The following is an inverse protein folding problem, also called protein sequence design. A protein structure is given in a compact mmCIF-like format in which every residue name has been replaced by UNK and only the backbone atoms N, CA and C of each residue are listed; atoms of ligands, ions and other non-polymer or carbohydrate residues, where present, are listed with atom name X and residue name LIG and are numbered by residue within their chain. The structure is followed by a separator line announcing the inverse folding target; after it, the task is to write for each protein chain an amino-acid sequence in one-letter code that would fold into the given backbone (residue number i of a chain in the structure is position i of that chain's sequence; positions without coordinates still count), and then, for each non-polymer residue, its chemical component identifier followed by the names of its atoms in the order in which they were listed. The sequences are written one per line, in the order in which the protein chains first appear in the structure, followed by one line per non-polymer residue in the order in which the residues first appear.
data_IF_307141045719
#
_entry.id   IF_307141045719
#
_cell.length_a   1.000
_cell.length_b   1.000
_cell.length_c   1.000
_cell.angle_alpha   90.00
_cell.angle_beta   90.00
_cell.angle_gamma   90.00
#
_symmetry.space_group_name_H-M   'P 1'
#
loop_
_entity.id
_entity.type
_entity.pdbx_description
1 polymer ?
#
# COMPACT_ATOMS: atom_id res chain seq x y z
N UNK A 1 -22.49 16.85 -28.47
CA UNK A 1 -21.93 15.80 -28.62
C UNK A 1 -20.42 15.66 -28.26
N UNK A 2 -19.85 15.67 -27.34
CA UNK A 2 -18.93 14.68 -26.88
C UNK A 2 -19.30 13.87 -25.30
N UNK A 3 -20.09 13.01 -25.03
CA UNK A 3 -20.25 12.13 -24.03
C UNK A 3 -19.02 11.39 -23.52
N UNK A 4 -18.43 10.92 -24.55
CA UNK A 4 -17.58 9.35 -24.77
C UNK A 4 -16.24 9.52 -24.26
N UNK A 5 -15.94 11.13 -24.26
CA UNK A 5 -13.84 11.29 -24.17
C UNK A 5 -14.21 11.00 -22.32
N UNK A 6 -14.70 11.38 -21.44
CA UNK A 6 -14.87 11.54 -20.03
C UNK A 6 -15.07 9.38 -19.70
N UNK A 7 -15.04 8.64 -20.24
CA UNK A 7 -15.73 7.80 -20.02
C UNK A 7 -14.36 6.81 -19.55
N UNK A 8 -13.36 6.93 -20.54
CA UNK A 8 -12.09 6.87 -20.26
C UNK A 8 -11.23 6.39 -18.91
N UNK A 9 -11.34 7.73 -18.19
CA UNK A 9 -10.79 8.04 -16.81
C UNK A 9 -12.39 8.61 -15.94
N UNK A 10 -13.74 7.85 -16.36
CA UNK A 10 -14.25 8.28 -15.33
C UNK A 10 -14.90 6.97 -14.22
N UNK A 11 -14.59 7.48 -12.79
CA UNK A 11 -14.56 6.32 -11.82
C UNK A 11 -15.67 5.26 -11.88
N UNK A 12 -17.13 5.42 -11.92
CA UNK A 12 -17.94 4.75 -12.22
C UNK A 12 -17.88 3.60 -13.35
N UNK A 13 -17.62 4.87 -14.55
CA UNK A 13 -17.16 3.35 -15.58
C UNK A 13 -15.90 2.59 -15.29
N UNK A 14 -15.37 2.81 -14.81
CA UNK A 14 -14.19 2.14 -14.59
C UNK A 14 -14.73 0.98 -13.66
N UNK A 15 -15.31 1.22 -12.89
CA UNK A 15 -15.34 0.62 -11.54
C UNK A 15 -16.55 -0.65 -12.56
N UNK A 16 -17.40 -0.20 -13.19
CA UNK A 16 -18.20 -1.50 -13.52
C UNK A 16 -17.59 -1.98 -14.45
N UNK A 17 -16.73 -1.76 -15.06
CA UNK A 17 -16.22 -2.49 -16.61
C UNK A 17 -14.97 -3.29 -15.41
N UNK A 18 -14.18 -2.72 -13.97
CA UNK A 18 -13.52 -3.97 -13.34
C UNK A 18 -14.69 -5.36 -12.63
N UNK A 19 -15.95 -4.84 -12.60
CA UNK A 19 -17.20 -6.19 -11.91
C UNK A 19 -17.12 -6.84 -13.22
N UNK A 20 -17.26 -6.29 -14.50
CA UNK A 20 -17.54 -7.31 -15.61
C UNK A 20 -16.23 -8.16 -15.55
N UNK A 21 -15.04 -7.72 -15.90
CA UNK A 21 -13.86 -8.11 -15.74
C UNK A 21 -13.68 -9.64 -14.83
N UNK A 22 -14.07 -9.29 -13.21
CA UNK A 22 -13.81 -10.25 -12.41
C UNK A 22 -14.90 -11.20 -12.45
N UNK A 23 -16.35 -10.80 -12.96
CA UNK A 23 -17.19 -11.52 -13.38
C UNK A 23 -16.80 -12.60 -14.33
N UNK A 24 -15.84 -11.94 -15.30
CA UNK A 24 -15.38 -13.26 -16.42
C UNK A 24 -14.46 -14.04 -15.73
N UNK A 25 -13.16 -13.98 -14.99
CA UNK A 25 -12.50 -14.38 -14.13
C UNK A 25 -13.36 -15.50 -13.63
N UNK A 26 -13.96 -15.26 -12.74
CA UNK A 26 -14.75 -15.97 -11.57
C UNK A 26 -15.34 -16.98 -12.66
N UNK A 27 -15.82 -16.63 -13.95
CA UNK A 27 -16.49 -17.69 -14.62
C UNK A 27 -15.63 -18.67 -14.92
N UNK A 28 -14.36 -18.19 -15.50
CA UNK A 28 -13.42 -19.13 -16.12
C UNK A 28 -12.70 -20.14 -14.72
N UNK A 29 -12.66 -19.78 -13.61
CA UNK A 29 -12.43 -20.22 -12.45
C UNK A 29 -13.01 -21.74 -12.23
N UNK A 30 -14.46 -21.33 -12.67
CA UNK A 30 -15.47 -22.22 -12.20
C UNK A 30 -15.24 -23.40 -13.56
N UNK A 31 -14.93 -23.21 -14.46
CA UNK A 31 -14.70 -23.49 -15.69
C UNK A 31 -13.15 -24.51 -15.44
N UNK A 32 -12.27 -24.31 -14.49
CA UNK A 32 -10.91 -24.70 -14.10
C UNK A 32 -10.20 -24.23 -14.84
N UNK A 33 -10.25 -23.08 -15.81
CA UNK A 33 -9.34 -22.26 -16.52
C UNK A 33 -8.51 -21.44 -15.50
N UNK A 34 -7.64 -22.08 -15.30
CA UNK A 34 -6.69 -20.79 -14.16
C UNK A 34 -5.99 -19.99 -14.97
N UNK A 35 -5.26 -20.14 -16.00
CA UNK A 35 -4.30 -18.98 -16.80
C UNK A 35 -5.96 -18.12 -17.50
N UNK A 36 -6.83 -18.16 -17.51
CA UNK A 36 -7.74 -17.15 -18.42
C UNK A 36 -8.41 -16.67 -16.65
N UNK A 37 -8.64 -17.35 -15.50
CA UNK A 37 -8.72 -16.56 -14.21
C UNK A 37 -8.02 -15.58 -14.27
N UNK A 38 -6.36 -16.06 -13.99
CA UNK A 38 -5.27 -15.09 -13.43
C UNK A 38 -5.41 -13.95 -14.32
N UNK A 39 -5.73 -14.01 -15.57
CA UNK A 39 -5.86 -12.62 -16.98
C UNK A 39 -6.67 -11.63 -16.31
N UNK A 40 -8.10 -12.04 -16.11
CA UNK A 40 -9.16 -11.29 -16.00
C UNK A 40 -8.86 -10.77 -15.03
N UNK A 41 -8.33 -11.39 -13.95
CA UNK A 41 -8.30 -11.07 -12.50
C UNK A 41 -7.40 -9.76 -12.67
N UNK A 42 -6.28 -10.17 -13.33
CA UNK A 42 -5.25 -8.75 -13.04
C UNK A 42 -6.03 -7.71 -13.92
N UNK A 43 -6.82 -7.87 -15.07
CA UNK A 43 -7.19 -6.73 -16.03
C UNK A 43 -8.06 -5.82 -14.73
N UNK A 44 -9.16 -7.10 -13.58
CA UNK A 44 -10.11 -6.42 -12.92
C UNK A 44 -9.18 -5.22 -11.91
N UNK A 45 -8.42 -6.26 -11.68
CA UNK A 45 -7.35 -5.25 -10.34
C UNK A 45 -6.55 -4.19 -10.64
N UNK A 46 -6.42 -4.01 -11.88
CA UNK A 46 -6.08 -2.80 -12.56
C UNK A 46 -7.25 -1.62 -12.76
N UNK A 47 -8.19 -1.99 -13.03
CA UNK A 47 -9.25 -1.29 -13.24
C UNK A 47 -9.92 -0.65 -11.76
N UNK A 48 -10.49 -1.48 -11.16
CA UNK A 48 -10.29 -0.99 -10.04
C UNK A 48 -9.41 0.24 -9.06
N UNK A 49 -7.98 -0.18 -9.47
CA UNK A 49 -7.85 0.36 -8.86
C UNK A 49 -7.13 1.76 -9.71
N UNK A 50 -7.47 2.18 -10.80
CA UNK A 50 -7.70 3.13 -11.69
C UNK A 50 -9.19 4.09 -11.26
N UNK A 51 -9.88 3.56 -11.28
CA UNK A 51 -11.59 3.50 -10.60
C UNK A 51 -11.02 4.38 -9.29
N UNK A 52 -10.35 3.77 -8.37
CA UNK A 52 -10.12 4.42 -7.24
C UNK A 52 -9.27 5.70 -7.01
N UNK A 53 -8.61 5.80 -8.01
CA UNK A 53 -7.56 6.83 -7.88
C UNK A 53 -8.75 7.98 -8.86
N UNK A 54 -9.44 7.47 -9.95
CA UNK A 54 -10.51 8.51 -10.62
C UNK A 54 -11.49 9.00 -9.50
N UNK A 55 -11.36 8.63 -8.56
CA UNK A 55 -12.89 8.88 -7.67
C UNK A 55 -11.80 9.85 -6.82
N UNK A 56 -10.87 9.98 -6.68
CA UNK A 56 -10.24 11.55 -6.00
C UNK A 56 -9.84 12.18 -6.92
N UNK A 57 -9.45 12.04 -8.36
CA UNK A 57 -9.34 12.91 -9.20
C UNK A 57 -8.91 12.38 -10.57
N UNK A 58 -9.55 13.03 -11.35
CA UNK A 58 -9.63 12.10 -12.84
C UNK A 58 -7.83 12.52 -13.29
N UNK A 59 -7.31 13.78 -13.13
CA UNK A 59 -5.98 13.32 -13.52
C UNK A 59 -5.05 13.08 -12.82
N UNK A 60 -5.46 12.07 -11.48
CA UNK A 60 -4.45 10.99 -11.14
C UNK A 60 -4.37 9.62 -12.21
N UNK A 61 -5.23 9.51 -12.85
CA UNK A 61 -5.56 8.49 -13.87
C UNK A 61 -4.73 8.51 -15.53
N UNK A 62 -5.23 9.94 -15.66
CA UNK A 62 -3.85 10.26 -17.30
C UNK A 62 -2.64 10.39 -16.90
N UNK A 63 -2.03 9.89 -18.36
CA UNK A 63 -0.63 9.81 -18.52
C UNK A 63 -0.68 11.54 -18.58
N UNK A 64 0.77 11.60 -17.73
CA UNK A 64 1.00 13.36 -17.55
C UNK A 64 1.36 14.12 -18.66
N UNK A 65 2.39 13.21 -19.17
CA UNK A 65 2.88 13.41 -20.38
C UNK A 65 2.51 13.49 -21.74
N UNK A 66 0.82 13.18 -21.93
CA UNK A 66 0.25 13.33 -22.73
C UNK A 66 -0.87 14.70 -22.76
N UNK A 67 -0.38 15.82 -22.77
CA UNK A 67 -1.00 16.93 -22.75
C UNK A 67 -2.81 17.11 -23.14
N UNK A 68 -3.16 16.36 -24.09
CA UNK A 68 -4.42 16.51 -24.30
C UNK A 68 -5.46 15.79 -23.63
N UNK A 69 -4.59 14.70 -22.84
CA UNK A 69 -4.79 14.13 -21.56
C UNK A 69 -5.50 14.89 -20.30
N UNK A 70 -4.64 15.28 -20.07
CA UNK A 70 -4.72 16.07 -19.16
C UNK A 70 -5.63 17.31 -18.73
N UNK A 71 -6.05 18.06 -20.49
CA UNK A 71 -7.39 18.83 -20.78
C UNK A 71 -8.06 18.50 -20.72
N UNK A 72 -8.53 16.57 -20.97
CA UNK A 72 -9.54 16.56 -20.83
C UNK A 72 -10.08 15.98 -19.42
N UNK A 73 -8.89 15.78 -18.29
CA UNK A 73 -9.24 15.29 -17.03
C UNK A 73 -9.73 16.77 -16.23
N UNK A 74 -8.77 18.37 -16.51
CA UNK A 74 -9.13 19.01 -16.44
C UNK A 74 -10.87 19.86 -16.76
N UNK A 75 -11.19 18.54 -17.36
CA UNK A 75 -12.73 19.62 -17.37
C UNK A 75 -12.92 20.34 -19.22
N UNK A 76 -11.55 20.56 -19.43
CA UNK A 76 -11.61 20.87 -21.26
C UNK A 76 -11.83 20.07 -22.01
N UNK A 77 -12.84 20.58 -22.66
CA UNK A 77 -13.24 19.32 -24.15
C UNK A 77 -12.52 19.89 -25.39
N UNK A 78 -11.62 18.81 -25.36
CA UNK A 78 -10.86 18.36 -26.41
C UNK A 78 -10.93 16.79 -27.27
N UNK A 79 -10.86 16.78 -28.57
CA UNK A 79 -11.10 15.87 -29.25
C UNK A 79 -9.87 14.93 -29.46
N UNK A 80 -9.42 13.92 -28.62
CA UNK A 80 -8.48 13.47 -28.28
C UNK A 80 -8.53 12.10 -27.81
N UNK A 81 -8.03 10.84 -28.26
CA UNK A 81 -7.64 9.55 -27.22
C UNK A 81 -6.92 9.70 -26.22
N UNK A 82 -7.47 9.57 -24.49
CA UNK A 82 -7.29 9.59 -23.53
C UNK A 82 -6.40 8.52 -23.39
N UNK A 83 -4.93 8.74 -22.89
CA UNK A 83 -4.26 8.03 -22.56
C UNK A 83 -3.89 7.90 -21.35
N UNK A 84 -3.87 6.84 -20.92
CA UNK A 84 -4.22 6.80 -19.17
C UNK A 84 -2.68 6.02 -18.60
N UNK A 85 -2.65 6.30 -17.32
CA UNK A 85 -1.07 5.41 -16.65
C UNK A 85 -1.14 4.13 -17.00
N UNK A 86 -0.12 3.81 -16.95
CA UNK A 86 0.46 2.34 -16.53
C UNK A 86 0.16 1.74 -15.20
N UNK A 87 0.39 0.36 -15.13
CA UNK A 87 -0.16 -0.17 -13.89
C UNK A 87 1.01 -0.26 -13.04
N UNK A 88 2.41 0.41 -13.54
CA UNK A 88 3.46 0.47 -12.41
C UNK A 88 3.09 2.04 -11.87
N UNK A 89 2.75 2.80 -12.53
CA UNK A 89 2.62 4.47 -12.15
C UNK A 89 0.78 4.57 -11.49
N UNK A 90 0.29 3.14 -11.67
CA UNK A 90 -0.77 3.19 -10.99
C UNK A 90 -1.09 2.87 -9.65
N UNK A 91 0.29 1.58 -9.29
CA UNK A 91 0.01 1.10 -8.00
C UNK A 91 1.19 1.89 -7.32
N UNK A 92 2.06 2.91 -8.01
CA UNK A 92 3.25 3.74 -7.25
C UNK A 92 2.24 5.17 -6.67
N UNK A 93 0.88 5.28 -7.37
CA UNK A 93 0.47 6.39 -7.08
C UNK A 93 -0.31 5.98 -5.67
N UNK A 94 -0.72 4.44 -5.92
CA UNK A 94 -1.92 4.34 -4.69
C UNK A 94 -0.99 4.09 -3.33
N UNK A 95 0.47 3.69 -3.62
CA UNK A 95 1.03 3.42 -2.44
C UNK A 95 1.37 4.72 -1.54
N UNK A 96 1.35 5.44 -2.21
CA UNK A 96 0.95 7.55 -1.57
C UNK A 96 -0.49 7.74 -0.87
N UNK A 97 -1.23 7.33 -1.66
CA UNK A 97 -2.46 7.74 -1.19
C UNK A 97 -3.46 6.85 0.25
N UNK A 98 -2.92 5.80 0.26
CA UNK A 98 -4.12 4.41 0.83
C UNK A 98 -2.83 4.18 2.06
N UNK A 99 -3.18 4.56 3.76
CA UNK A 99 -2.12 3.42 4.02
C UNK A 99 -1.96 2.02 4.41
N UNK A 100 -3.06 1.50 4.12
CA UNK A 100 -3.37 -0.02 3.93
C UNK A 100 -2.31 -0.54 2.71
N UNK A 101 -2.06 0.41 1.72
CA UNK A 101 -1.26 -0.13 0.40
C UNK A 101 -0.12 -0.08 0.61
N UNK A 102 0.41 -0.68 1.76
CA UNK A 102 2.30 -0.61 1.52
C UNK A 102 2.75 -1.19 0.18
N UNK A 103 4.31 -0.87 0.44
CA UNK A 103 5.32 -1.57 -0.36
C UNK A 103 4.54 -3.56 -0.62
N UNK A 104 4.58 -4.06 -0.03
CA UNK A 104 4.38 -5.35 -0.08
C UNK A 104 3.03 -5.16 -0.98
N UNK A 105 2.05 -5.07 -1.02
CA UNK A 105 0.89 -4.72 -1.87
C UNK A 105 0.82 -4.47 -3.04
N UNK A 106 1.69 -3.12 -2.94
CA UNK A 106 2.27 -2.15 -3.93
C UNK A 106 3.24 -3.61 -5.05
N UNK A 107 4.21 -3.85 -4.34
CA UNK A 107 5.14 -5.09 -5.42
C UNK A 107 4.27 -5.78 -5.69
N UNK A 108 3.14 -6.17 -5.45
CA UNK A 108 2.39 -7.36 -5.74
C UNK A 108 1.56 -7.42 -6.68
N UNK A 109 0.86 -6.11 -6.88
CA UNK A 109 0.30 -5.65 -7.69
C UNK A 109 0.89 -5.18 -9.35
N UNK A 110 2.35 -4.80 -9.11
CA UNK A 110 3.36 -4.78 -9.74
C UNK A 110 3.68 -5.90 -10.44
N UNK A 111 4.09 -6.96 -9.94
CA UNK A 111 4.80 -8.48 -10.41
C UNK A 111 3.44 -8.61 -11.29
N UNK A 112 2.53 -8.99 -10.46
CA UNK A 112 1.19 -9.40 -11.73
C UNK A 112 1.02 -8.35 -12.66
N UNK A 113 0.87 -7.30 -12.91
CA UNK A 113 0.67 -6.45 -13.97
C UNK A 113 2.00 -6.79 -15.06
N UNK A 114 3.12 -7.04 -14.42
CA UNK A 114 4.15 -7.72 -15.27
C UNK A 114 4.12 -8.86 -16.40
N UNK A 115 3.22 -9.61 -15.57
CA UNK A 115 2.90 -11.03 -15.19
C UNK A 115 2.13 -11.01 -16.67
N UNK A 116 0.87 -9.96 -16.68
CA UNK A 116 -0.02 -9.97 -17.58
C UNK A 116 0.04 -9.63 -18.37
N UNK A 117 1.64 -8.97 -18.66
CA UNK A 117 2.33 -7.95 -19.56
C UNK A 117 2.61 -8.43 -20.40
N UNK A 118 3.17 -9.47 -20.25
CA UNK A 118 4.10 -10.64 -20.22
C UNK A 118 3.12 -11.82 -21.54
N UNK A 119 2.18 -12.48 -21.07
CA UNK A 119 0.88 -12.97 -21.36
C UNK A 119 0.97 -12.44 -22.27
N UNK A 120 0.19 -11.19 -22.84
CA UNK A 120 -0.12 -10.85 -23.48
C UNK A 120 0.23 -9.96 -24.81
N UNK A 121 1.99 -9.90 -24.30
CA UNK A 121 2.52 -9.30 -25.42
C UNK A 121 4.14 -10.16 -26.07
N UNK A 122 4.74 -10.78 -25.03
CA UNK A 122 5.17 -11.96 -25.32
C UNK A 122 4.72 -13.67 -25.60
N UNK A 123 5.66 -14.37 -26.08
CA UNK A 123 5.33 -15.69 -26.14
C UNK A 123 5.50 -16.73 -24.54
N UNK A 124 5.64 -15.95 -23.49
CA UNK A 124 5.56 -16.53 -22.19
C UNK A 124 4.37 -17.01 -21.71
N UNK A 125 4.02 -17.96 -21.25
CA UNK A 125 3.04 -17.96 -20.37
C UNK A 125 2.87 -18.21 -19.21
N UNK A 126 3.09 -16.99 -18.44
CA UNK A 126 3.37 -16.76 -16.86
C UNK A 126 2.14 -17.21 -15.56
N UNK A 127 1.30 -17.11 -16.46
CA UNK A 127 -0.44 -17.73 -15.24
C UNK A 127 -0.14 -19.25 -15.47
N UNK A 128 0.48 -20.16 -16.35
CA UNK A 128 0.20 -20.98 -16.57
C UNK A 128 1.14 -22.24 -15.56
N UNK A 129 2.39 -20.91 -15.23
CA UNK A 129 3.31 -21.66 -14.47
C UNK A 129 3.07 -21.30 -12.33
N UNK A 130 2.15 -20.31 -12.29
CA UNK A 130 1.55 -19.78 -10.92
C UNK A 130 0.57 -20.64 -10.27
N UNK A 131 0.62 -20.65 -9.12
CA UNK A 131 0.50 -21.73 -8.63
C UNK A 131 -1.14 -20.76 -7.59
N UNK A 132 -2.27 -21.14 -7.86
CA UNK A 132 -3.29 -20.47 -7.05
C UNK A 132 -3.22 -20.07 -5.85
N UNK A 133 -2.45 -20.91 -4.81
CA UNK A 133 -2.52 -21.01 -3.37
C UNK A 133 -1.41 -19.92 -3.42
N UNK A 134 -0.51 -19.44 -3.79
CA UNK A 134 0.58 -18.69 -3.88
C UNK A 134 0.15 -16.88 -4.18
N UNK A 135 -1.33 -16.87 -4.88
CA UNK A 135 -1.43 -15.34 -5.18
C UNK A 135 -2.79 -14.84 -4.69
N UNK A 136 -3.70 -16.28 -4.56
CA UNK A 136 -5.47 -15.29 -4.76
C UNK A 136 -5.56 -14.73 -3.63
N UNK A 137 -5.00 -15.06 -2.30
CA UNK A 137 -5.03 -14.62 -1.06
C UNK A 137 -4.67 -13.10 -1.23
N UNK A 138 -3.33 -12.65 -1.55
CA UNK A 138 -3.10 -11.57 -1.79
C UNK A 138 -3.35 -10.58 -2.86
N UNK A 139 -4.35 -11.33 -4.22
CA UNK A 139 -4.93 -10.82 -4.80
C UNK A 139 -6.26 -9.98 -4.04
N UNK A 140 -6.72 -10.94 -3.39
CA UNK A 140 -8.60 -10.61 -3.11
C UNK A 140 -7.54 -9.29 -1.43
N UNK A 141 -6.37 -9.64 -1.07
CA UNK A 141 -6.10 -8.53 0.24
C UNK A 141 -5.98 -7.48 -0.82
N UNK A 142 -5.72 -7.03 -1.97
CA UNK A 142 -5.17 -5.78 -2.58
C UNK A 142 -6.51 -5.38 -3.28
N UNK A 143 -7.20 -6.22 -3.84
CA UNK A 143 -8.43 -6.03 -4.04
C UNK A 143 -9.65 -5.11 -2.84
N UNK A 144 -9.37 -5.95 -1.76
CA UNK A 144 -10.07 -5.36 -0.40
C UNK A 144 -9.27 -4.39 0.02
N UNK A 145 -8.60 -3.79 0.45
CA UNK A 145 -7.85 -2.81 0.48
C UNK A 145 -8.03 -1.37 -0.43
N UNK A 146 -8.63 -1.71 -1.62
CA UNK A 146 -8.44 -0.94 -2.59
C UNK A 146 -9.97 -0.37 -2.67
N UNK A 147 -10.96 -1.61 -2.35
CA UNK A 147 -12.64 -1.09 -2.07
C UNK A 147 -12.81 -0.56 -0.87
N UNK A 148 -12.14 -1.14 0.25
CA UNK A 148 -12.24 -0.53 1.83
C UNK A 148 -12.25 1.42 1.49
N UNK A 149 -10.91 1.68 0.65
CA UNK A 149 -10.62 2.92 0.72
C UNK A 149 -11.61 3.83 0.15
N UNK A 150 -12.15 3.01 -1.08
CA UNK A 150 -13.47 3.79 -1.77
C UNK A 150 -14.83 3.72 -1.16
N UNK A 151 -14.97 3.56 0.26
CA UNK A 151 -16.16 3.01 0.89
C UNK A 151 -16.89 1.64 0.18
N UNK A 152 -16.43 0.72 0.22
CA UNK A 152 -16.98 -0.20 -0.84
C UNK A 152 -16.59 -1.50 -0.13
N UNK A 153 -17.11 -2.99 -0.78
CA UNK A 153 -16.10 -3.89 -0.01
C UNK A 153 -16.86 -5.08 -1.04
N UNK A 154 -16.05 -6.39 -1.03
CA UNK A 154 -15.86 -7.17 -2.14
C UNK A 154 -17.58 -7.98 -2.03
N UNK A 155 -18.65 -7.54 -1.18
CA UNK A 155 -19.71 -7.64 -1.34
C UNK A 155 -20.37 -7.03 -2.29
N UNK A 156 -20.04 -5.78 -1.93
CA UNK A 156 -20.99 -4.57 -2.86
C UNK A 156 -19.92 -4.88 -4.57
N UNK A 157 -18.59 -5.27 -4.54
CA UNK A 157 -17.97 -5.67 -6.32
C UNK A 157 -18.35 -6.91 -6.68
N UNK A 158 -18.84 -8.01 -6.21
CA UNK A 158 -19.00 -8.94 -6.55
C UNK A 158 -20.49 -9.68 -6.32
N UNK A 159 -20.95 -9.73 -5.33
CA UNK A 159 -22.11 -9.85 -4.90
C UNK A 159 -22.04 -10.66 -3.74
N UNK A 160 -23.18 -10.67 -2.96
CA UNK A 160 -22.89 -11.73 -1.33
C UNK A 160 -22.40 -13.12 -1.95
N UNK A 161 -22.97 -13.86 -3.12
CA UNK A 161 -22.44 -15.59 -2.97
C UNK A 161 -21.19 -15.24 -3.31
N UNK A 162 -20.33 -14.21 -4.85
CA UNK A 162 -19.38 -14.62 -4.90
C UNK A 162 -17.95 -14.14 -4.26
N UNK A 163 -18.23 -12.89 -3.34
CA UNK A 163 -17.61 -12.68 -2.33
C UNK A 163 -17.51 -13.51 -1.07
N UNK A 164 -18.44 -14.72 -0.68
CA UNK A 164 -18.12 -16.03 0.56
C UNK A 164 -17.04 -16.18 0.33
N UNK A 165 -16.37 -16.64 -0.65
CA UNK A 165 -15.03 -17.80 -0.52
C UNK A 165 -13.85 -16.66 -0.83
N UNK A 166 -13.72 -15.49 -1.41
CA UNK A 166 -12.89 -14.73 -0.92
C UNK A 166 -12.74 -14.16 0.22
N UNK A 167 -13.95 -13.98 1.12
CA UNK A 167 -13.93 -13.31 2.48
C UNK A 167 -13.02 -14.35 3.22
N UNK A 168 -13.37 -15.82 3.43
CA UNK A 168 -13.15 -16.95 3.88
C UNK A 168 -11.38 -17.26 3.53
N UNK A 169 -10.86 -16.75 2.20
CA UNK A 169 -9.56 -16.45 2.35
C UNK A 169 -9.20 -15.26 2.52
N UNK A 170 -9.65 -14.62 3.04
CA UNK A 170 -8.53 -13.59 3.17
C UNK A 170 -8.92 -13.58 5.26
N UNK A 171 -10.03 -13.94 5.86
CA UNK A 171 -10.04 -14.61 7.40
C UNK A 171 -9.28 -15.70 7.45
N UNK A 172 -9.01 -16.37 6.95
CA UNK A 172 -7.67 -18.11 6.62
C UNK A 172 -6.70 -16.95 7.14
N UNK A 173 -6.12 -16.34 5.84
CA UNK A 173 -4.87 -15.94 5.84
C UNK A 173 -4.39 -14.67 6.63
N UNK A 174 -5.92 -13.61 7.32
CA UNK A 174 -5.21 -13.22 8.95
C UNK A 174 -5.16 -13.96 9.37
N UNK A 175 -6.07 -14.72 9.91
CA UNK A 175 -5.57 -15.58 11.62
C UNK A 175 -4.22 -16.85 11.12
N UNK A 176 -4.07 -17.26 9.84
CA UNK A 176 -2.31 -17.51 9.73
C UNK A 176 -1.28 -16.83 10.07
N UNK A 177 -1.44 -15.33 9.43
CA UNK A 177 -0.65 -14.64 9.56
C UNK A 177 -0.80 -14.01 10.97
N UNK A 178 -1.59 -13.70 11.43
CA UNK A 178 -1.74 -13.48 13.29
C UNK A 178 -1.26 -14.47 14.07
N UNK A 179 -1.43 -16.12 13.65
CA UNK A 179 -0.67 -16.73 14.88
C UNK A 179 0.87 -17.36 14.44
N UNK A 180 1.37 -16.91 13.01
CA UNK A 180 2.50 -16.80 12.73
C UNK A 180 3.61 -15.72 13.42
N UNK A 181 2.63 -15.16 13.60
CA UNK A 181 4.03 -13.72 14.08
C UNK A 181 3.97 -14.01 15.45
N UNK A 182 2.55 -14.30 16.38
CA UNK A 182 2.78 -14.49 17.22
C UNK A 182 3.62 -15.86 17.98
N UNK A 183 3.82 -16.76 17.23
CA UNK A 183 4.75 -17.58 17.58
C UNK A 183 5.98 -17.08 17.29
N UNK A 184 6.32 -16.38 16.03
CA UNK A 184 7.35 -15.73 16.25
C UNK A 184 8.18 -14.98 17.72
N UNK A 185 7.15 -14.16 17.92
CA UNK A 185 7.22 -13.38 19.23
C UNK A 185 7.48 -14.20 20.33
N UNK A 186 7.20 -15.28 20.33
CA UNK A 186 6.70 -15.81 21.89
C UNK A 186 8.72 -16.50 21.79
N UNK A 187 8.53 -17.20 20.47
CA UNK A 187 10.04 -17.81 20.13
C UNK A 187 11.13 -17.26 20.49
N UNK A 188 10.91 -15.81 19.86
CA UNK A 188 11.83 -14.78 20.11
C UNK A 188 12.16 -14.11 21.74
N UNK A 189 11.04 -13.86 22.50
CA UNK A 189 10.90 -13.92 23.65
C UNK A 189 11.88 -15.07 24.75
N UNK A 190 11.36 -16.50 24.50
CA UNK A 190 11.77 -17.35 25.12
C UNK A 190 13.73 -17.76 24.59
N UNK A 191 13.93 -17.46 23.40
CA UNK A 191 15.10 -17.16 22.92
C UNK A 191 16.16 -16.30 23.74
N UNK A 192 15.49 -15.07 24.01
CA UNK A 192 16.11 -13.66 24.89
C UNK A 192 15.75 -14.16 26.40
N UNK A 193 14.84 -14.72 26.45
CA UNK A 193 14.95 -15.34 28.33
C UNK A 193 15.82 -16.37 28.87
N UNK A 194 16.25 -17.24 27.80
CA UNK A 194 16.76 -18.01 27.91
C UNK A 194 18.29 -17.77 28.52
N UNK A 195 19.07 -16.17 27.90
CA UNK A 195 20.55 -16.16 28.17
C UNK A 195 20.29 -15.39 29.07
N UNK A 196 21.99 -15.38 29.98
CA UNK A 196 22.52 -14.80 31.22
C UNK A 196 21.46 -13.51 31.50
N UNK A 197 21.28 -13.59 32.56
CA UNK A 197 20.87 -12.03 33.52
C UNK A 197 21.45 -10.86 32.60
N UNK A 198 23.13 -10.90 33.57
CA UNK A 198 24.01 -10.22 33.14
C UNK A 198 24.08 -9.96 31.27
N UNK A 199 23.93 -10.90 30.71
CA UNK A 199 23.74 -10.61 29.39
C UNK A 199 22.94 -9.55 28.58
N UNK A 200 21.42 -9.90 29.06
CA UNK A 200 20.38 -9.23 29.26
C UNK A 200 19.98 -7.76 29.52
N UNK A 201 20.78 -7.77 30.70
CA UNK A 201 21.38 -6.56 31.22
C UNK A 201 21.90 -5.66 30.36
N UNK A 202 23.03 -6.12 30.27
CA UNK A 202 24.22 -5.42 29.23
C UNK A 202 23.55 -5.19 27.59
N UNK A 203 22.82 -6.57 27.20
CA UNK A 203 21.81 -5.63 25.59
C UNK A 203 21.13 -4.59 25.97
N UNK A 204 20.25 -4.77 26.90
CA UNK A 204 19.20 -4.11 27.44
C UNK A 204 20.38 -2.70 27.54
N UNK A 205 21.04 -2.51 28.31
CA UNK A 205 21.73 -1.15 28.43
C UNK A 205 22.14 -0.62 27.02
N UNK A 206 22.65 -1.47 25.98
CA UNK A 206 23.22 -1.28 24.40
C UNK A 206 21.94 -0.88 24.15
N UNK A 207 20.93 -0.43 23.96
CA UNK A 207 19.62 -0.73 23.24
C UNK A 207 19.17 0.46 23.62
N UNK A 208 19.17 1.30 24.71
CA UNK A 208 19.28 2.52 25.18
C UNK A 208 20.50 3.17 24.53
N UNK A 209 21.11 3.02 24.32
CA UNK A 209 22.22 4.13 23.89
C UNK A 209 22.20 4.55 21.97
N UNK A 210 21.07 3.96 21.86
CA UNK A 210 20.74 3.48 20.30
C UNK A 210 20.12 4.62 19.77
N UNK A 211 20.72 5.23 18.58
CA UNK A 211 19.47 6.37 18.16
C UNK A 211 18.84 5.69 16.36
N UNK A 212 17.89 5.98 16.84
CA UNK A 212 17.17 6.32 14.85
C UNK A 212 18.20 6.84 13.94
N UNK A 213 18.36 7.86 13.72
CA UNK A 213 19.57 8.14 12.83
C UNK A 213 20.82 7.67 12.68
N UNK A 214 21.07 6.51 13.16
CA UNK A 214 22.11 6.16 13.20
C UNK A 214 21.96 4.51 12.62
N UNK A 215 20.61 4.43 12.62
CA UNK A 215 19.82 2.69 12.31
C UNK A 215 19.70 2.54 11.02
N UNK A 216 19.88 3.63 10.26
CA UNK A 216 19.43 2.96 8.59
C UNK A 216 20.08 1.92 7.84
N UNK A 217 21.30 1.47 8.02
CA UNK A 217 22.40 -0.02 7.50
C UNK A 217 21.29 -0.82 8.39
N UNK A 218 20.07 -1.20 9.21
CA UNK A 218 19.23 -2.51 9.74
C UNK A 218 18.46 -2.82 8.81
N UNK A 219 18.03 -1.77 7.75
CA UNK A 219 16.89 -1.90 7.04
C UNK A 219 17.54 -1.88 5.41
N UNK A 220 16.72 -2.56 4.92
CA UNK A 220 16.98 -2.97 3.25
C UNK A 220 16.67 -1.83 2.09
N UNK A 221 15.25 -1.16 2.78
CA UNK A 221 14.71 0.09 1.63
C UNK A 221 15.28 1.27 2.16
N UNK A 222 15.13 2.51 1.27
CA UNK A 222 14.79 3.74 1.41
C UNK A 222 13.38 4.08 2.29
N UNK A 223 13.56 5.02 3.60
CA UNK A 223 12.14 4.82 4.00
C UNK A 223 12.82 6.51 4.27
N UNK A 224 11.34 7.20 4.76
CA UNK A 224 11.24 8.87 4.50
C UNK A 224 11.87 8.91 6.28
N UNK A 225 11.01 8.31 7.50
CA UNK A 225 11.74 8.11 8.74
C UNK A 225 12.03 6.95 9.14
N UNK A 226 12.93 7.41 10.36
CA UNK A 226 13.27 5.78 11.53
C UNK A 226 12.60 6.64 12.65
N UNK A 227 12.12 5.88 13.00
CA UNK A 227 11.49 5.98 15.10
C UNK A 227 12.14 4.73 15.63
N UNK A 228 11.55 5.00 17.39
CA UNK A 228 12.06 3.99 18.60
C UNK A 228 9.86 3.19 18.36
N UNK A 229 10.60 2.03 18.79
CA UNK A 229 9.43 1.74 19.08
C UNK A 229 9.49 0.32 20.35
N UNK A 230 9.25 -0.24 20.90
CA UNK A 230 9.09 -1.41 22.24
C UNK A 230 8.75 -2.31 21.80
N UNK A 231 10.05 -3.49 21.62
CA UNK A 231 10.14 -4.64 21.40
C UNK A 231 9.40 -5.53 21.83
N UNK A 232 8.08 -6.24 21.15
CA UNK A 232 6.89 -6.73 22.01
C UNK A 232 7.71 -8.07 22.49
N UNK A 233 8.96 -8.64 21.86
CA UNK A 233 9.59 -10.17 22.62
C UNK A 233 10.32 -9.60 23.53
N UNK A 234 11.26 -8.76 23.64
CA UNK A 234 12.44 -8.50 24.64
C UNK A 234 12.29 -7.22 25.26
N UNK A 235 11.51 -6.67 24.71
CA UNK A 235 11.14 -5.30 26.02
C UNK A 235 11.74 -3.78 25.58
N UNK A 236 12.73 -4.01 24.66
CA UNK A 236 14.31 -3.56 24.47
C UNK A 236 14.23 -2.19 23.52
N UNK A 237 14.69 -1.64 23.40
CA UNK A 237 14.56 -0.03 22.25
C UNK A 237 15.07 -0.65 21.26
N UNK A 238 13.78 -0.76 20.49
CA UNK A 238 13.74 -1.30 18.65
C UNK A 238 13.44 0.21 17.58
N UNK A 239 13.67 -0.23 16.56
CA UNK A 239 13.02 0.75 15.40
C UNK A 239 12.07 0.26 14.57
N UNK A 240 11.19 1.52 14.61
CA UNK A 240 10.46 1.20 13.11
C UNK A 240 10.90 2.25 11.61
N UNK A 241 10.43 1.92 10.84
CA UNK A 241 10.83 2.47 9.03
C UNK A 241 9.52 2.65 8.64
N UNK A 242 9.10 3.54 8.28
CA UNK A 242 8.63 3.78 7.28
C UNK A 242 8.35 4.81 6.38
N UNK A 243 7.26 5.24 5.35
CA UNK A 243 7.46 6.43 4.60
C UNK A 243 6.52 7.68 5.06
N UNK A 244 6.23 8.54 5.07
CA UNK A 244 5.33 9.32 4.87
C UNK A 244 4.12 9.43 4.43
N UNK A 245 2.89 9.23 5.14
CA UNK A 245 1.28 9.13 4.34
C UNK A 245 0.84 10.39 4.57
N UNK A 246 0.55 11.39 5.24
CA UNK A 246 0.19 12.97 5.74
C UNK A 246 1.40 13.94 5.83
N UNK A 247 0.51 14.70 5.93
CA UNK A 247 1.35 16.22 6.43
C UNK A 247 0.01 17.36 6.51
N UNK A 248 -0.51 17.89 7.82
CA UNK A 248 -1.08 18.89 7.98
C UNK A 248 0.14 19.99 8.64
N UNK A 249 -0.70 21.46 8.45
CA UNK A 249 0.36 22.57 8.94
C UNK A 249 -1.02 22.65 10.05
N UNK A 250 -0.16 22.50 11.62
CA UNK A 250 -0.89 22.93 12.96
C UNK A 250 -1.96 24.19 12.76
N UNK A 251 -3.06 24.63 13.04
CA UNK A 251 -4.09 25.87 13.37
C UNK A 251 -3.81 26.56 14.21
N UNK A 252 -2.17 26.55 14.92
CA UNK A 252 -1.62 27.25 16.28
C UNK A 252 -0.62 28.06 15.30
N UNK A 253 -1.20 29.02 14.49
CA UNK A 253 -0.17 29.90 13.80
C UNK A 253 -0.24 31.39 14.55
N UNK A 254 0.81 31.72 15.11
CA UNK A 254 0.92 33.41 15.30
C UNK A 254 1.09 34.04 13.96
N UNK A 255 0.73 35.08 13.81
CA UNK A 255 0.18 35.76 12.59
C UNK A 255 1.64 36.61 12.07
N UNK A 256 2.82 36.32 13.17
CA UNK A 256 3.90 36.94 13.26
C UNK A 256 5.19 35.85 13.07
N UNK A 257 4.09 34.60 13.37
CA UNK A 257 6.02 33.46 13.61
C UNK A 257 6.43 33.36 11.98
N UNK A 258 7.92 32.83 12.11
CA UNK A 258 8.44 32.69 10.83
C UNK A 258 8.20 30.98 10.80
N UNK A 259 8.05 30.67 11.70
CA UNK A 259 8.16 29.06 11.83
C UNK A 259 6.73 28.54 11.51
N UNK A 260 6.41 27.52 11.58
CA UNK A 260 5.31 26.80 11.27
C UNK A 260 5.45 25.23 12.06
N UNK A 261 4.21 24.87 12.93
CA UNK A 261 4.38 23.31 12.74
C UNK A 261 3.59 22.61 12.16
N UNK A 262 4.32 21.15 11.89
CA UNK A 262 3.35 20.18 10.62
C UNK A 262 3.57 18.90 11.48
N UNK A 263 1.90 18.99 11.42
CA UNK A 263 2.10 17.51 11.89
C UNK A 263 2.08 16.46 10.72
N UNK A 264 3.09 15.49 10.98
CA UNK A 264 3.32 14.59 9.70
C UNK A 264 2.77 12.83 10.29
N UNK A 265 2.79 12.29 9.34
CA UNK A 265 2.26 11.03 9.63
C UNK A 265 2.74 9.81 8.73
N UNK A 266 3.04 9.02 9.18
CA UNK A 266 4.03 7.80 9.00
C UNK A 266 3.61 6.63 8.87
N UNK A 267 3.67 5.45 7.66
CA UNK A 267 3.22 4.27 7.89
C UNK A 267 4.70 3.13 8.28
N UNK A 268 3.90 2.36 9.21
CA UNK A 268 5.10 1.91 9.35
C UNK A 268 5.24 0.46 8.23
N UNK A 269 6.68 0.33 7.64
CA UNK A 269 6.61 -0.74 6.87
C UNK A 269 7.39 -1.67 7.17
N UNK A 270 8.27 -1.28 8.01
CA UNK A 270 9.47 -2.76 8.45
C UNK A 270 9.79 -2.13 10.37
N UNK A 271 9.64 -3.08 10.64
CA UNK A 271 10.15 -3.45 12.42
C UNK A 271 11.75 -4.31 12.78
N UNK A 272 12.33 -3.90 13.09
CA UNK A 272 13.55 -4.19 13.48
C UNK A 272 13.94 -4.09 14.98
N UNK A 273 14.11 -5.39 15.40
CA UNK A 273 14.99 -5.28 16.85
C UNK A 273 16.43 -5.48 16.86
N UNK A 274 17.49 -5.05 16.93
CA UNK A 274 18.91 -5.34 17.09
C UNK A 274 19.31 -5.68 18.60
N UNK A 275 18.71 -6.00 19.37
CA UNK A 275 18.72 -6.90 20.36
C UNK A 275 19.00 -8.19 20.87
N UNK A 276 16.96 -8.96 19.68
CA UNK A 276 16.41 -9.95 19.61
C UNK A 276 16.85 -10.22 18.14
N UNK A 277 16.81 -9.59 17.59
CA UNK A 277 16.69 -9.76 15.61
C UNK A 277 15.32 -10.10 15.45
N UNK A 278 14.29 -9.54 16.22
CA UNK A 278 13.04 -9.96 15.46
C UNK A 278 12.65 -8.84 14.50
N UNK A 279 11.98 -9.38 13.53
CA UNK A 279 12.19 -8.54 12.18
C UNK A 279 10.56 -8.89 11.89
N UNK A 280 9.82 -7.76 11.50
CA UNK A 280 8.60 -7.74 11.41
C UNK A 280 8.57 -7.15 9.52
N UNK A 281 7.55 -7.34 9.08
CA UNK A 281 7.73 -6.97 7.31
C UNK A 281 6.11 -6.32 7.29
N UNK A 282 6.11 -5.32 6.57
CA UNK A 282 4.69 -4.95 6.44
C UNK A 282 3.71 -4.38 7.52
N UNK A 283 2.94 -3.63 6.72
CA UNK A 283 1.62 -3.38 8.08
C UNK A 283 1.05 -4.08 9.00
N UNK A 284 0.70 -5.24 8.50
CA UNK A 284 -0.26 -6.39 8.37
C UNK A 284 0.29 -7.20 9.94
N UNK A 285 2.20 -7.79 10.06
CA UNK A 285 2.66 -8.21 10.24
C UNK A 285 2.68 -7.45 11.59
N UNK A 286 3.35 -5.92 11.27
CA UNK A 286 3.26 -5.44 12.47
C UNK A 286 2.11 -5.17 13.40
N UNK A 287 0.43 -4.70 12.95
CA UNK A 287 0.05 -5.03 13.37
C UNK A 287 -0.42 -6.17 14.42
N UNK A 288 -0.71 -7.51 13.67
CA UNK A 288 -0.69 -8.36 14.38
C UNK A 288 0.68 -9.12 15.53
N UNK A 289 1.62 -8.33 15.52
CA UNK A 289 2.40 -8.26 16.70
C UNK A 289 2.19 -7.13 18.10
N UNK A 290 0.97 -6.62 17.62
CA UNK A 290 0.58 -5.66 18.77
C UNK A 290 1.26 -3.98 18.72
N UNK A 291 2.16 -3.65 17.71
CA UNK A 291 2.69 -2.81 17.57
C UNK A 291 1.64 -1.67 16.33
N UNK A 292 1.63 -0.38 16.66
CA UNK A 292 0.86 0.59 15.72
C UNK A 292 1.67 0.39 14.20
N UNK A 293 1.19 0.66 13.57
CA UNK A 293 1.38 0.66 12.08
C UNK A 293 2.11 2.27 11.49
N UNK A 294 0.98 3.32 12.60
CA UNK A 294 1.09 4.65 12.53
C UNK A 294 1.65 5.10 13.27
N UNK A 295 2.58 6.12 12.99
CA UNK A 295 3.57 7.33 13.63
C UNK A 295 2.96 8.35 13.56
N UNK A 296 2.83 9.01 14.15
CA UNK A 296 2.58 10.79 13.77
C UNK A 296 3.63 11.47 15.15
N UNK A 297 4.40 12.55 14.15
CA UNK A 297 5.38 13.26 14.43
C UNK A 297 5.14 14.87 14.54
N UNK A 298 5.54 15.81 15.49
CA UNK A 298 5.45 17.22 14.92
C UNK A 298 6.43 17.92 14.57
N UNK A 299 6.86 18.49 13.66
CA UNK A 299 7.99 19.14 13.46
C UNK A 299 8.10 20.50 13.24
N UNK A 300 8.60 21.15 13.60
CA UNK A 300 8.59 22.90 13.47
C UNK A 300 9.59 22.81 12.62
N UNK A 301 9.09 23.81 11.00
CA UNK A 301 10.38 24.33 9.54
C UNK A 301 9.72 25.60 9.53
N UNK A 302 10.63 26.41 8.94
CA UNK A 302 10.44 27.79 8.74
C UNK A 302 9.82 27.50 7.55
N UNK A 303 8.49 28.59 7.64
CA UNK A 303 7.54 28.88 6.50
C UNK A 303 8.50 29.49 5.03
N UNK A 304 8.60 28.47 4.06
CA UNK A 304 8.82 28.67 2.41
C UNK A 304 7.72 30.07 2.40
N UNK A 305 8.17 31.51 2.47
CA UNK A 305 7.82 32.67 1.71
C UNK A 305 7.50 32.53 0.36
N UNK A 306 6.74 32.27 -0.26
CA UNK A 306 6.41 33.01 -2.08
C UNK A 306 6.60 33.91 -2.18
N UNK A 307 7.43 34.74 -2.99
CA UNK A 307 7.58 35.95 -2.66
C UNK A 307 6.32 36.44 -3.82
N UNK A 308 5.64 37.77 -3.24
CA UNK A 308 4.47 37.72 -3.98
C UNK A 308 4.88 38.62 -5.12
N UNK A 309 5.11 37.81 -6.13
CA UNK A 309 5.45 38.65 -7.89
C UNK A 309 4.19 39.45 -8.18
N UNK A 310 3.77 40.66 -7.56
CA UNK A 310 2.97 41.73 -8.12
C UNK A 310 3.21 41.63 -9.51
N UNK A 311 1.78 40.87 -9.53
CA UNK A 311 1.27 41.56 -11.16
C UNK A 311 0.80 42.90 -11.40
N UNK A 312 2.09 44.03 -11.54
CA UNK A 312 1.61 45.09 -11.95
C UNK A 312 1.53 45.05 -13.19
#
# INVERSE_FOLDING_TARGET
MPENVFIAIDSDALHAKSKVYIGRALARKGAGDLDEYQLWASLALELLGKSALARKHPSLVVDPTHWQSMFVAAGVNVTTHVKTITATTLFERRAHLVPRFDKTVQKFCQDIAERRNAELHSADLPFRTMRLDAWEARYWHACDTILHQMGSSLEKWLGAADAKAPRQLLDEAANALDAAVKLRVEATKDQFGAMKKAERERLAAEAELREPQHQAGLFKGRYDEIWFESCPACKCRAFMTGDQSGEEISEERDEYAIWEIVDREFLGEEFRCPTCDLTLIGSDEIDASGLSYIHEDQQEREMEYEPDYGND
#
